data_IF_868049841896
#
_entry.id   IF_868049841896
#
_cell.length_a   1.000
_cell.length_b   1.000
_cell.length_c   1.000
_cell.angle_alpha   90.00
_cell.angle_beta   90.00
_cell.angle_gamma   90.00
#
_symmetry.space_group_name_H-M   'P 1'
#
loop_
_entity.id
_entity.type
_entity.pdbx_description
1 polymer ?
2 polymer ?
#
# COMPACT_ATOMS: atom_id res chain seq x y z
N UNK A 13 3.30 -12.19 14.74
CA UNK A 13 3.60 -12.65 16.13
C UNK A 13 4.46 -13.91 16.11
N UNK A 14 5.65 -13.81 15.53
CA UNK A 14 6.57 -14.94 15.45
C UNK A 14 5.87 -16.15 14.84
N UNK A 15 6.62 -17.25 14.61
CA UNK A 15 6.07 -18.47 14.03
C UNK A 15 4.74 -18.87 14.64
N UNK A 16 3.67 -18.66 13.89
CA UNK A 16 2.33 -19.02 14.35
C UNK A 16 1.27 -18.47 13.39
N UNK A 17 0.93 -17.20 13.57
CA UNK A 17 -0.05 -16.54 12.71
C UNK A 17 0.65 -15.77 11.60
N UNK A 18 1.80 -15.20 11.93
CA UNK A 18 2.58 -14.44 10.96
C UNK A 18 3.01 -15.33 9.80
N UNK A 19 3.21 -16.61 10.10
CA UNK A 19 3.60 -17.57 9.07
C UNK A 19 2.46 -17.78 8.07
N UNK A 20 1.23 -17.59 8.57
CA UNK A 20 0.04 -17.75 7.74
C UNK A 20 -0.12 -16.59 6.76
N UNK A 21 -0.17 -15.38 7.30
CA UNK A 21 -0.34 -14.19 6.46
C UNK A 21 0.79 -14.09 5.43
N UNK A 22 1.99 -14.46 5.84
CA UNK A 22 3.14 -14.42 4.94
C UNK A 22 2.91 -15.31 3.72
N UNK A 23 2.09 -16.33 3.90
CA UNK A 23 1.77 -17.26 2.82
C UNK A 23 0.51 -16.84 2.10
N UNK A 24 -0.40 -16.20 2.84
CA UNK A 24 -1.67 -15.75 2.26
C UNK A 24 -1.41 -14.91 1.02
N UNK A 25 -0.52 -13.92 1.14
CA UNK A 25 -0.19 -13.06 0.00
C UNK A 25 0.35 -13.89 -1.15
N UNK A 26 1.15 -14.91 -0.83
CA UNK A 26 1.72 -15.79 -1.84
C UNK A 26 0.62 -16.39 -2.71
N UNK A 27 -0.49 -16.75 -2.08
CA UNK A 27 -1.63 -17.32 -2.79
C UNK A 27 -2.66 -16.25 -3.16
N UNK A 28 -2.38 -15.00 -2.81
CA UNK A 28 -3.30 -13.90 -3.12
C UNK A 28 -4.59 -14.05 -2.33
N UNK A 29 -4.55 -13.68 -1.06
CA UNK A 29 -5.73 -13.77 -0.19
C UNK A 29 -5.39 -13.38 1.24
N UNK A 30 -4.92 -12.15 1.42
CA UNK A 30 -4.58 -11.64 2.75
C UNK A 30 -5.44 -10.45 3.12
N UNK A 31 -5.12 -9.81 4.25
CA UNK A 31 -5.86 -8.65 4.71
C UNK A 31 -5.38 -8.20 6.08
N UNK A 32 -5.56 -6.92 6.37
CA UNK A 32 -5.14 -6.37 7.65
C UNK A 32 -5.85 -5.03 7.92
N UNK A 33 -6.25 -4.81 9.17
CA UNK A 33 -6.94 -3.58 9.54
C UNK A 33 -6.05 -2.38 9.30
N UNK A 34 -6.67 -1.21 9.15
CA UNK A 34 -5.92 0.02 8.90
C UNK A 34 -6.83 1.23 8.73
N UNK A 35 -6.26 2.42 8.91
CA UNK A 35 -7.02 3.66 8.77
C UNK A 35 -6.55 4.44 7.54
N UNK A 36 -6.89 3.92 6.36
CA UNK A 36 -6.50 4.55 5.10
C UNK A 36 -6.97 6.01 5.06
N UNK A 37 -6.01 6.94 5.18
CA UNK A 37 -6.32 8.36 5.15
C UNK A 37 -7.23 8.71 3.97
N UNK A 38 -6.65 8.76 2.78
CA UNK A 38 -7.42 9.09 1.60
C UNK A 38 -6.55 9.18 0.36
N UNK A 39 -6.75 10.25 -0.43
CA UNK A 39 -5.98 10.45 -1.65
C UNK A 39 -5.72 11.93 -1.88
N UNK A 40 -4.61 12.24 -2.54
CA UNK A 40 -4.24 13.61 -2.84
C UNK A 40 -3.67 13.72 -4.24
N UNK A 41 -3.54 14.96 -4.74
CA UNK A 41 -3.00 15.19 -6.07
C UNK A 41 -1.50 15.44 -6.01
N UNK A 42 -0.77 14.93 -7.00
CA UNK A 42 0.68 15.11 -7.03
C UNK A 42 1.19 15.24 -8.47
N UNK A 43 2.47 15.54 -8.60
CA UNK A 43 3.08 15.70 -9.92
C UNK A 43 4.14 14.63 -10.17
N UNK A 44 4.00 13.49 -9.51
CA UNK A 44 4.95 12.41 -9.66
C UNK A 44 4.26 11.05 -9.57
N UNK A 45 3.87 10.66 -8.36
CA UNK A 45 3.21 9.38 -8.15
C UNK A 45 4.10 8.22 -8.60
N UNK A 46 5.40 8.48 -8.72
CA UNK A 46 6.34 7.45 -9.13
C UNK A 46 7.67 7.60 -8.39
N UNK A 47 7.63 7.38 -7.08
CA UNK A 47 8.82 7.50 -6.27
C UNK A 47 8.55 7.23 -4.80
N UNK A 48 9.46 7.69 -3.95
CA UNK A 48 9.32 7.50 -2.51
C UNK A 48 9.26 8.84 -1.78
N UNK A 49 10.02 9.81 -2.27
CA UNK A 49 10.06 11.14 -1.67
C UNK A 49 8.69 11.80 -1.72
N UNK A 50 7.87 11.40 -2.68
CA UNK A 50 6.53 11.95 -2.83
C UNK A 50 5.57 11.37 -1.79
N UNK A 51 5.84 10.14 -1.39
CA UNK A 51 5.00 9.48 -0.39
C UNK A 51 5.20 10.09 0.99
N UNK A 52 6.45 10.43 1.30
CA UNK A 52 6.77 11.03 2.59
C UNK A 52 6.05 12.35 2.78
N UNK A 53 5.94 13.11 1.70
CA UNK A 53 5.25 14.40 1.74
C UNK A 53 3.76 14.23 1.48
N UNK A 54 3.41 13.28 0.62
CA UNK A 54 2.02 13.01 0.30
C UNK A 54 1.20 12.76 1.57
N UNK A 55 1.69 11.85 2.40
CA UNK A 55 1.02 11.52 3.65
C UNK A 55 0.72 12.79 4.45
N UNK A 56 1.71 13.66 4.54
CA UNK A 56 1.54 14.92 5.25
C UNK A 56 0.38 15.71 4.68
N UNK A 57 0.23 15.67 3.36
CA UNK A 57 -0.85 16.36 2.68
C UNK A 57 -2.19 15.76 3.05
N UNK A 58 -2.23 14.44 3.14
CA UNK A 58 -3.45 13.74 3.51
C UNK A 58 -4.00 14.27 4.84
N UNK A 59 -3.10 14.79 5.67
CA UNK A 59 -3.48 15.33 6.97
C UNK A 59 -3.92 16.79 6.86
N UNK A 60 -3.00 17.64 6.40
CA UNK A 60 -3.30 19.07 6.25
C UNK A 60 -4.61 19.28 5.52
N UNK A 61 -4.91 18.38 4.58
CA UNK A 61 -6.14 18.46 3.81
C UNK A 61 -7.33 17.93 4.61
N UNK A 62 -8.44 17.68 3.91
CA UNK A 62 -9.64 17.16 4.55
C UNK A 62 -9.88 15.71 4.13
N UNK A 63 -8.81 14.93 4.10
CA UNK A 63 -8.89 13.53 3.72
C UNK A 63 -9.06 12.65 4.95
N UNK A 64 -10.23 12.72 5.57
CA UNK A 64 -10.52 11.94 6.76
C UNK A 64 -10.15 10.47 6.55
N UNK A 65 -9.46 9.85 7.52
CA UNK A 65 -9.06 8.44 7.42
C UNK A 65 -10.20 7.48 7.75
N UNK A 66 -10.25 6.38 7.00
CA UNK A 66 -11.28 5.38 7.20
C UNK A 66 -10.97 4.49 8.39
N UNK A 67 -11.91 3.62 8.73
CA UNK A 67 -11.73 2.68 9.83
C UNK A 67 -12.21 1.30 9.43
N UNK A 68 -11.43 0.64 8.58
CA UNK A 68 -11.81 -0.69 8.11
C UNK A 68 -10.62 -1.62 7.99
N UNK A 69 -10.51 -2.28 6.85
CA UNK A 69 -9.44 -3.22 6.61
C UNK A 69 -8.98 -3.21 5.16
N UNK A 70 -7.67 -3.32 4.96
CA UNK A 70 -7.10 -3.34 3.61
C UNK A 70 -7.13 -4.75 3.04
N UNK A 71 -7.88 -4.94 1.97
CA UNK A 71 -7.99 -6.25 1.34
C UNK A 71 -6.80 -6.52 0.42
N UNK A 72 -5.71 -7.01 1.01
CA UNK A 72 -4.51 -7.33 0.25
C UNK A 72 -4.49 -8.79 -0.14
N UNK A 73 -4.32 -9.06 -1.44
CA UNK A 73 -4.30 -10.43 -1.94
C UNK A 73 -3.29 -10.60 -3.07
N UNK A 74 -2.10 -10.03 -2.88
CA UNK A 74 -1.05 -10.15 -3.90
C UNK A 74 -1.58 -9.97 -5.31
N UNK A 75 -2.32 -8.89 -5.54
CA UNK A 75 -2.90 -8.62 -6.85
C UNK A 75 -3.37 -7.17 -6.95
N UNK A 76 -3.95 -6.67 -5.88
CA UNK A 76 -4.44 -5.30 -5.88
C UNK A 76 -5.00 -4.88 -4.54
N UNK A 77 -4.39 -3.87 -3.92
CA UNK A 77 -4.85 -3.39 -2.63
C UNK A 77 -6.23 -2.77 -2.73
N UNK A 78 -7.20 -3.38 -2.06
CA UNK A 78 -8.57 -2.88 -2.09
C UNK A 78 -9.03 -2.48 -0.69
N UNK A 79 -8.60 -1.31 -0.25
CA UNK A 79 -8.95 -0.80 1.07
C UNK A 79 -10.44 -0.48 1.16
N UNK A 80 -11.08 -0.94 2.23
CA UNK A 80 -12.50 -0.69 2.43
C UNK A 80 -12.80 -0.37 3.89
N UNK A 81 -13.69 0.60 4.10
CA UNK A 81 -14.07 1.01 5.44
C UNK A 81 -15.02 0.00 6.08
N UNK A 82 -15.16 0.06 7.40
CA UNK A 82 -16.04 -0.84 8.12
C UNK A 82 -17.35 -0.15 8.51
N UNK A 83 -17.63 1.01 7.90
CA UNK A 83 -18.85 1.75 8.19
C UNK A 83 -19.71 1.86 6.94
N UNK A 84 -19.17 2.48 5.90
CA UNK A 84 -19.89 2.63 4.64
C UNK A 84 -19.79 1.36 3.80
N UNK A 85 -18.70 0.62 3.99
CA UNK A 85 -18.48 -0.61 3.25
C UNK A 85 -18.29 -0.34 1.76
N UNK A 86 -17.44 0.63 1.46
CA UNK A 86 -17.18 0.97 0.07
C UNK A 86 -15.70 0.94 -0.27
N UNK A 87 -15.39 0.48 -1.48
CA UNK A 87 -14.00 0.40 -1.93
C UNK A 87 -13.44 1.80 -2.16
N UNK A 88 -12.24 2.04 -1.64
CA UNK A 88 -11.60 3.34 -1.79
C UNK A 88 -10.55 3.32 -2.89
N UNK A 89 -9.63 2.37 -2.81
CA UNK A 89 -8.57 2.26 -3.80
C UNK A 89 -8.73 0.99 -4.64
N UNK A 90 -9.80 0.96 -5.43
CA UNK A 90 -10.06 -0.19 -6.30
C UNK A 90 -9.09 -0.22 -7.47
N UNK A 91 -7.82 -0.48 -7.16
CA UNK A 91 -6.78 -0.53 -8.20
C UNK A 91 -5.95 -1.80 -8.09
N UNK A 92 -5.40 -2.23 -9.23
CA UNK A 92 -4.57 -3.42 -9.27
C UNK A 92 -3.17 -3.12 -8.76
N UNK A 93 -2.56 -4.09 -8.10
CA UNK A 93 -1.21 -3.92 -7.55
C UNK A 93 -0.16 -3.89 -8.66
N UNK A 94 -0.43 -4.63 -9.73
CA UNK A 94 0.48 -4.71 -10.86
C UNK A 94 0.45 -3.43 -11.70
N UNK A 95 -0.69 -2.77 -11.71
CA UNK A 95 -0.86 -1.54 -12.49
C UNK A 95 -0.49 -0.31 -11.68
N UNK A 96 -0.88 -0.31 -10.40
CA UNK A 96 -0.60 0.82 -9.52
C UNK A 96 0.91 1.08 -9.41
N UNK A 97 1.28 2.27 -8.93
CA UNK A 97 2.68 2.65 -8.82
C UNK A 97 3.38 1.97 -7.64
N UNK A 98 2.66 1.12 -6.91
CA UNK A 98 3.22 0.40 -5.77
C UNK A 98 3.22 1.28 -4.52
N UNK A 99 3.61 0.70 -3.40
CA UNK A 99 3.65 1.43 -2.13
C UNK A 99 5.09 1.67 -1.70
N UNK A 100 5.24 2.57 -0.74
CA UNK A 100 6.57 2.91 -0.22
C UNK A 100 6.46 3.46 1.20
N UNK A 101 6.68 2.61 2.22
CA UNK A 101 6.61 3.03 3.62
C UNK A 101 7.41 4.31 3.87
N UNK A 102 6.78 5.28 4.52
CA UNK A 102 7.43 6.56 4.82
C UNK A 102 8.87 6.35 5.28
N UNK A 103 9.03 6.01 6.56
CA UNK A 103 10.36 5.77 7.12
C UNK A 103 10.29 4.88 8.35
N UNK A 104 9.21 4.09 8.45
CA UNK A 104 9.02 3.17 9.57
C UNK A 104 9.36 3.85 10.91
N UNK A 105 9.16 5.16 10.98
CA UNK A 105 9.44 5.90 12.19
C UNK A 105 8.24 5.90 13.13
N UNK A 106 7.07 5.58 12.62
CA UNK A 106 5.88 5.52 13.44
C UNK A 106 4.82 4.62 12.82
N UNK A 107 5.25 3.68 11.99
CA UNK A 107 4.33 2.76 11.33
C UNK A 107 3.48 3.48 10.29
N UNK A 108 4.13 4.30 9.49
CA UNK A 108 3.42 5.04 8.46
C UNK A 108 3.75 4.55 7.06
N UNK A 109 2.76 4.58 6.18
CA UNK A 109 2.95 4.12 4.81
C UNK A 109 2.14 4.97 3.84
N UNK A 110 2.27 4.68 2.55
CA UNK A 110 1.55 5.44 1.53
C UNK A 110 1.69 4.80 0.15
N UNK A 111 0.56 4.68 -0.57
CA UNK A 111 0.56 4.12 -1.91
C UNK A 111 0.66 5.24 -2.96
N UNK A 112 0.55 4.86 -4.23
CA UNK A 112 0.61 5.81 -5.32
C UNK A 112 0.11 5.19 -6.62
N UNK A 113 -0.68 5.94 -7.38
CA UNK A 113 -1.21 5.44 -8.63
C UNK A 113 -1.11 6.50 -9.73
N UNK A 114 -0.49 6.14 -10.84
CA UNK A 114 -0.32 7.06 -11.95
C UNK A 114 -1.63 7.20 -12.74
N UNK A 115 -2.47 8.13 -12.31
CA UNK A 115 -3.74 8.38 -12.97
C UNK A 115 -4.52 7.08 -13.17
N UNK A 116 -4.31 6.42 -14.31
CA UNK A 116 -5.02 5.18 -14.60
C UNK A 116 -6.52 5.38 -14.62
N UNK A 117 -7.13 5.36 -13.44
CA UNK A 117 -8.56 5.57 -13.30
C UNK A 117 -8.87 6.42 -12.07
N UNK A 118 -7.89 7.23 -11.67
CA UNK A 118 -8.04 8.09 -10.51
C UNK A 118 -7.83 9.56 -10.86
N UNK A 119 -8.05 9.89 -12.14
CA UNK A 119 -7.90 11.26 -12.64
C UNK A 119 -6.46 11.56 -13.05
N UNK A 120 -5.58 11.70 -12.06
CA UNK A 120 -4.17 12.00 -12.33
C UNK A 120 -3.27 11.35 -11.29
N UNK A 121 -2.01 11.81 -11.23
CA UNK A 121 -1.07 11.28 -10.27
C UNK A 121 -1.63 11.43 -8.86
N UNK A 122 -2.36 10.41 -8.42
CA UNK A 122 -3.00 10.46 -7.11
C UNK A 122 -2.18 9.73 -6.05
N UNK A 123 -1.64 10.51 -5.12
CA UNK A 123 -0.86 9.95 -4.02
C UNK A 123 -1.81 9.49 -2.92
N UNK A 124 -1.42 8.44 -2.20
CA UNK A 124 -2.27 7.89 -1.16
C UNK A 124 -1.52 7.74 0.16
N UNK A 125 -2.28 7.67 1.24
CA UNK A 125 -1.71 7.50 2.56
C UNK A 125 -2.57 6.64 3.45
N UNK A 126 -1.95 5.75 4.21
CA UNK A 126 -2.69 4.87 5.11
C UNK A 126 -1.82 4.42 6.28
N UNK A 127 -2.22 4.84 7.48
CA UNK A 127 -1.49 4.49 8.69
C UNK A 127 -2.02 3.20 9.29
N UNK A 128 -1.12 2.22 9.46
CA UNK A 128 -1.50 0.93 10.01
C UNK A 128 -2.37 1.08 11.26
N UNK A 129 -3.43 0.29 11.33
CA UNK A 129 -4.34 0.33 12.46
C UNK A 129 -3.63 -0.07 13.74
N UNK A 130 -3.21 -1.33 13.82
CA UNK A 130 -2.49 -1.82 14.99
C UNK A 130 -1.25 -0.97 15.25
N UNK A 131 -0.66 -0.49 14.16
CA UNK A 131 0.54 0.35 14.26
C UNK A 131 1.70 -0.41 14.88
N UNK A 132 2.41 -1.18 14.05
CA UNK A 132 3.56 -1.93 14.53
C UNK A 132 4.32 -2.60 13.38
N UNK A 133 4.28 -1.98 12.20
CA UNK A 133 4.99 -2.50 11.04
C UNK A 133 4.90 -4.02 10.92
N UNK A 134 3.81 -4.59 11.42
CA UNK A 134 3.61 -6.03 11.39
C UNK A 134 2.17 -6.38 11.03
N UNK A 135 1.66 -5.74 9.98
CA UNK A 135 0.30 -5.99 9.54
C UNK A 135 0.10 -5.55 8.09
N UNK A 136 0.65 -4.38 7.76
CA UNK A 136 0.55 -3.85 6.41
C UNK A 136 1.91 -3.78 5.73
N UNK A 137 2.93 -3.44 6.52
CA UNK A 137 4.29 -3.34 5.99
C UNK A 137 4.72 -4.66 5.36
N UNK A 138 4.73 -5.71 6.17
CA UNK A 138 5.12 -7.04 5.68
C UNK A 138 4.02 -7.66 4.84
N UNK A 139 2.78 -7.25 5.10
CA UNK A 139 1.63 -7.79 4.36
C UNK A 139 1.68 -7.33 2.91
N UNK A 140 1.53 -6.03 2.69
CA UNK A 140 1.56 -5.48 1.34
C UNK A 140 2.97 -5.54 0.78
N UNK A 141 3.97 -5.46 1.66
CA UNK A 141 5.34 -5.57 1.23
C UNK A 141 5.57 -6.82 0.41
N UNK A 142 4.77 -7.84 0.69
CA UNK A 142 4.83 -9.10 -0.04
C UNK A 142 3.77 -9.12 -1.15
N UNK A 143 2.74 -8.29 -0.98
CA UNK A 143 1.67 -8.19 -1.97
C UNK A 143 2.23 -8.06 -3.38
N UNK A 144 3.31 -7.30 -3.51
CA UNK A 144 3.98 -7.12 -4.79
C UNK A 144 4.85 -8.32 -5.11
N UNK A 145 5.31 -9.00 -4.07
CA UNK A 145 6.14 -10.20 -4.22
C UNK A 145 5.54 -11.14 -5.26
N UNK A 146 4.23 -11.35 -5.19
CA UNK A 146 3.55 -12.22 -6.14
C UNK A 146 3.57 -11.63 -7.54
N UNK A 147 3.60 -10.30 -7.62
CA UNK A 147 3.65 -9.61 -8.90
C UNK A 147 4.97 -9.87 -9.61
N UNK A 148 6.07 -9.50 -8.95
CA UNK A 148 7.40 -9.70 -9.51
C UNK A 148 8.21 -10.65 -8.62
N UNK A 149 7.62 -11.80 -8.31
CA UNK A 149 8.27 -12.80 -7.47
C UNK A 149 9.68 -13.10 -7.96
N UNK A 150 9.87 -13.03 -9.28
CA UNK A 150 11.17 -13.27 -9.87
C UNK A 150 11.93 -11.95 -10.06
N UNK A 151 11.55 -10.93 -9.28
CA UNK A 151 12.18 -9.62 -9.36
C UNK A 151 12.24 -9.16 -10.81
N UNK A 152 11.15 -9.32 -11.54
CA UNK A 152 11.07 -8.89 -12.92
C UNK A 152 11.32 -7.38 -13.04
N UNK A 153 11.19 -6.68 -11.90
CA UNK A 153 11.40 -5.24 -11.88
C UNK A 153 12.71 -4.86 -12.56
N UNK A 154 12.64 -3.91 -13.49
CA UNK A 154 13.82 -3.45 -14.20
C UNK A 154 14.30 -2.11 -13.66
N UNK A 155 15.04 -2.17 -12.55
CA UNK A 155 15.55 -0.95 -11.91
C UNK A 155 17.07 -0.92 -11.94
N UNK A 156 17.69 -2.08 -11.72
CA UNK A 156 19.15 -2.19 -11.72
C UNK A 156 19.66 -2.72 -13.05
N UNK A 157 20.96 -3.01 -13.11
CA UNK A 157 21.57 -3.54 -14.32
C UNK A 157 21.09 -4.95 -14.61
N UNK A 158 21.18 -5.81 -13.60
CA UNK A 158 20.75 -7.21 -13.74
C UNK A 158 21.68 -7.97 -14.67
N UNK A 159 22.55 -8.79 -14.08
CA UNK A 159 23.50 -9.58 -14.86
C UNK A 159 24.55 -8.69 -15.52
N UNK B 1 13.90 -0.79 0.96
CA UNK B 1 12.85 -1.54 1.69
C UNK B 1 12.71 -2.96 1.15
N UNK B 2 12.19 -3.08 -0.06
CA UNK B 2 12.02 -4.38 -0.69
C UNK B 2 11.80 -4.24 -2.20
N UNK B 3 10.54 -4.11 -2.61
CA UNK B 3 10.22 -3.96 -4.02
C UNK B 3 9.76 -2.54 -4.34
N UNK B 4 8.77 -2.07 -3.58
CA UNK B 4 8.26 -0.72 -3.79
C UNK B 4 9.37 0.32 -3.83
N UNK B 5 9.93 0.67 -2.65
CA UNK B 5 10.99 1.68 -2.54
C UNK B 5 12.33 1.21 -3.10
N UNK B 7 12.56 -1.44 -6.39
CA UNK B 7 12.21 -2.09 -7.65
C UNK B 7 10.81 -1.69 -8.10
#
# INVERSE_FOLDING_TARGET
GSPGIPDRVPESSKPHQWQADEEAVRSATCSFSVKYLGCVEVFESRGMQVCEEALKVLRQSRRRPVRGLLHVSGDGLRVVDDETKGLIVDQTIEKVSFCAPDRNHERGFSYICRDGTTRRWMCHGFLACKDSGERLSHAVGCAFAVCLERKQRRTRAAAS
AYIGPXL
#
